data_IF_919264406552
#
_entry.id   IF_919264406552
#
_cell.length_a   1.000
_cell.length_b   1.000
_cell.length_c   1.000
_cell.angle_alpha   90.00
_cell.angle_beta   90.00
_cell.angle_gamma   90.00
#
_symmetry.space_group_name_H-M   'P 1'
#
loop_
_entity.id
_entity.type
_entity.pdbx_description
1 polymer ?
#
# COMPACT_ATOMS: atom_id res chain seq x y z
N UNK A 1 -20.21 33.23 -70.45
CA UNK A 1 -20.88 34.05 -69.69
C UNK A 1 -21.30 33.90 -68.26
N UNK A 2 -21.35 34.19 -67.25
CA UNK A 2 -21.99 34.15 -65.57
C UNK A 2 -21.01 32.72 -64.70
N UNK A 3 -20.06 33.43 -63.72
CA UNK A 3 -19.45 33.02 -62.81
C UNK A 3 -20.76 32.46 -62.12
N UNK A 4 -20.54 32.14 -60.68
CA UNK A 4 -21.16 32.07 -59.67
C UNK A 4 -19.86 31.09 -58.44
N UNK A 5 -19.67 31.97 -58.01
CA UNK A 5 -19.50 31.98 -56.26
C UNK A 5 -19.82 31.53 -55.32
N UNK A 6 -19.29 30.57 -54.24
CA UNK A 6 -19.92 30.29 -52.96
C UNK A 6 -19.41 29.09 -52.45
N UNK A 7 -18.05 28.94 -50.69
CA UNK A 7 -18.73 29.98 -50.32
C UNK A 7 -17.07 29.09 -48.79
N UNK A 8 -15.76 29.40 -48.81
CA UNK A 8 -15.39 28.74 -47.82
C UNK A 8 -15.74 29.28 -46.22
N UNK A 9 -15.72 28.19 -45.42
CA UNK A 9 -16.06 28.54 -44.39
C UNK A 9 -15.06 28.13 -43.30
N UNK A 10 -13.46 28.84 -42.84
CA UNK A 10 -13.01 28.40 -41.59
C UNK A 10 -12.90 28.86 -40.25
N UNK A 11 -14.28 28.32 -39.54
CA UNK A 11 -13.72 28.62 -38.39
C UNK A 11 -14.06 27.53 -37.18
N UNK A 12 -13.00 26.98 -37.47
CA UNK A 12 -12.88 25.71 -36.39
C UNK A 12 -11.92 26.20 -35.20
N UNK A 13 -11.91 26.10 -34.02
CA UNK A 13 -10.96 26.51 -33.21
C UNK A 13 -10.35 25.39 -32.86
N UNK A 14 -8.91 26.20 -32.49
CA UNK A 14 -7.47 25.47 -32.32
C UNK A 14 -7.54 25.13 -30.99
N UNK A 15 -7.81 23.58 -31.05
CA UNK A 15 -7.35 23.23 -29.67
C UNK A 15 -5.94 22.56 -29.24
N UNK A 16 -5.85 23.52 -28.31
CA UNK A 16 -4.27 23.49 -27.47
C UNK A 16 -4.38 22.57 -26.25
N UNK A 17 -3.52 21.71 -27.10
CA UNK A 17 -3.50 20.60 -25.55
C UNK A 17 -2.66 21.59 -24.78
N UNK A 18 -3.20 21.45 -23.41
CA UNK A 18 -2.74 22.21 -22.30
C UNK A 18 -1.75 20.94 -21.64
N UNK A 19 -0.85 20.29 -22.43
CA UNK A 19 -0.23 19.45 -21.88
C UNK A 19 1.10 19.76 -20.82
N UNK A 20 0.17 20.53 -19.80
CA UNK A 20 1.05 20.52 -18.12
C UNK A 20 1.03 18.91 -17.62
N UNK A 21 2.05 18.18 -17.79
CA UNK A 21 2.74 17.23 -17.40
C UNK A 21 3.60 17.80 -15.89
N UNK A 22 2.75 17.93 -15.13
CA UNK A 22 3.43 18.22 -13.71
C UNK A 22 4.29 16.70 -13.35
N UNK A 23 5.50 16.76 -13.98
CA UNK A 23 6.12 15.79 -14.02
C UNK A 23 7.10 15.68 -12.60
N UNK A 24 6.45 16.10 -11.81
CA UNK A 24 7.27 16.13 -9.92
C UNK A 24 7.94 14.91 -10.04
N UNK A 25 9.34 15.07 -10.57
CA UNK A 25 10.57 14.41 -10.17
C UNK A 25 11.22 14.03 -9.04
N UNK A 26 10.62 14.18 -8.04
CA UNK A 26 10.73 13.87 -6.49
C UNK A 26 11.73 13.25 -6.42
N UNK A 27 12.90 13.53 -5.90
CA UNK A 27 13.78 12.60 -5.69
C UNK A 27 13.64 11.02 -4.69
N UNK A 28 14.01 10.40 -4.85
CA UNK A 28 14.02 9.13 -4.54
C UNK A 28 13.97 9.40 -2.81
N UNK A 29 12.88 9.21 -2.44
CA UNK A 29 12.89 9.54 -0.74
C UNK A 29 13.53 8.14 -0.03
N UNK A 30 14.23 8.26 1.17
CA UNK A 30 15.07 7.64 2.08
C UNK A 30 14.20 7.21 3.52
N UNK A 31 15.24 6.52 4.30
CA UNK A 31 14.50 6.59 5.22
C UNK A 31 14.71 7.55 6.51
N UNK A 32 15.81 8.13 5.96
CA UNK A 32 16.12 9.38 6.72
C UNK A 32 15.25 10.89 6.31
N UNK A 33 15.02 10.87 4.93
CA UNK A 33 14.10 11.67 4.54
C UNK A 33 13.56 11.23 4.07
N UNK A 34 11.74 11.03 4.62
CA UNK A 34 10.94 10.33 4.25
C UNK A 34 9.92 11.52 3.55
N UNK A 35 10.16 13.19 3.78
CA UNK A 35 8.87 14.15 3.08
C UNK A 35 7.60 14.04 3.71
N UNK A 36 6.91 14.73 2.99
CA UNK A 36 5.29 14.72 3.47
C UNK A 36 4.88 13.53 2.40
N UNK A 37 3.67 12.70 2.90
CA UNK A 37 3.25 11.75 2.20
C UNK A 37 2.73 12.66 0.83
N UNK A 38 2.76 11.41 -0.34
CA UNK A 38 1.81 12.19 -1.43
C UNK A 38 0.55 12.37 -1.47
N UNK A 39 -0.01 13.40 -1.65
CA UNK A 39 -1.62 13.14 -0.98
C UNK A 39 -2.42 12.42 -2.02
N UNK A 40 -1.80 12.04 -3.23
CA UNK A 40 -2.50 11.48 -4.38
C UNK A 40 -2.60 10.34 -3.88
N UNK A 41 -1.88 9.39 -3.29
CA UNK A 41 -1.37 8.48 -2.84
C UNK A 41 -2.68 7.90 -1.94
N UNK A 42 -4.01 7.31 -1.94
CA UNK A 42 -4.74 6.40 -1.60
C UNK A 42 -6.12 7.62 -0.99
N UNK A 43 -7.22 7.09 0.57
CA UNK A 43 -7.68 7.40 0.70
C UNK A 43 -7.70 9.42 0.66
N UNK A 44 -8.81 10.09 0.51
CA UNK A 44 -8.74 11.38 0.62
C UNK A 44 -8.73 11.29 2.28
N UNK A 45 -8.17 12.49 2.89
CA UNK A 45 -7.88 13.11 4.17
C UNK A 45 -7.49 11.71 5.35
N UNK A 46 -6.40 10.76 4.93
CA UNK A 46 -6.25 9.88 5.64
C UNK A 46 -5.01 10.10 6.42
N UNK A 47 -5.15 11.21 7.40
CA UNK A 47 -3.66 11.75 8.08
C UNK A 47 -2.98 10.16 8.53
N UNK A 48 -1.91 10.15 8.73
CA UNK A 48 -1.01 9.38 8.91
C UNK A 48 -0.46 8.87 9.91
N UNK A 49 -0.17 10.25 10.60
CA UNK A 49 0.42 10.52 11.93
C UNK A 49 -0.69 10.52 13.10
N UNK A 50 -1.67 11.00 13.37
CA UNK A 50 -2.97 10.93 13.89
C UNK A 50 -3.37 9.36 14.06
N UNK A 51 -3.20 9.10 15.18
CA UNK A 51 -3.92 7.66 15.30
C UNK A 51 -6.08 7.66 15.59
N UNK A 52 -5.85 8.82 15.98
CA UNK A 52 -7.71 8.99 16.05
C UNK A 52 -7.94 9.39 14.90
N UNK A 53 -7.40 10.23 13.83
CA UNK A 53 -7.92 10.36 12.55
C UNK A 53 -8.48 9.71 11.78
N UNK A 54 -9.22 9.99 11.08
CA UNK A 54 -9.73 8.80 10.40
C UNK A 54 -8.76 8.75 9.16
N UNK A 55 -8.75 7.11 9.05
CA UNK A 55 -9.66 6.03 9.41
C UNK A 55 -8.44 5.98 10.71
N UNK A 56 -8.95 5.26 11.99
CA UNK A 56 -8.16 5.35 13.04
C UNK A 56 -7.29 4.35 13.12
N UNK A 57 -6.26 3.92 13.91
CA UNK A 57 -5.01 2.73 14.23
C UNK A 57 -5.80 1.88 14.27
N UNK A 58 -6.96 1.77 14.64
CA UNK A 58 -7.87 0.45 15.53
C UNK A 58 -8.47 -0.25 13.86
N UNK A 59 -9.36 0.90 13.28
CA UNK A 59 -9.80 0.37 12.44
C UNK A 59 -8.79 -0.09 11.12
N UNK A 60 -7.77 0.45 11.11
CA UNK A 60 -6.18 -0.10 10.14
C UNK A 60 -6.15 -1.58 10.36
N UNK A 61 -5.65 -1.52 11.65
CA UNK A 61 -5.54 -2.97 12.05
C UNK A 61 -6.51 -4.09 11.72
N UNK A 62 -7.55 -3.39 13.03
CA UNK A 62 -8.60 -4.57 12.22
C UNK A 62 -9.00 -4.84 10.99
N UNK A 63 -8.81 -4.10 9.74
CA UNK A 63 -8.74 -4.15 8.33
C UNK A 63 -7.13 -5.35 8.32
N UNK A 64 -6.30 -4.77 8.31
CA UNK A 64 -5.33 -5.76 8.28
C UNK A 64 -5.49 -7.69 9.17
N UNK A 65 -6.28 -7.57 10.15
CA UNK A 65 -6.04 -8.68 10.79
C UNK A 65 -7.56 -9.19 10.26
N UNK A 66 -8.24 -9.00 9.09
CA UNK A 66 -9.49 -9.57 8.20
C UNK A 66 -8.45 -9.35 6.78
N UNK A 67 -8.06 -10.79 6.06
CA UNK A 67 -7.23 -10.95 5.15
C UNK A 67 -8.50 -11.11 4.71
N UNK A 68 -8.70 -11.13 3.12
CA UNK A 68 -9.51 -11.65 2.30
C UNK A 68 -9.46 -13.29 1.66
N UNK A 69 -10.85 -14.02 1.30
CA UNK A 69 -10.47 -15.39 1.13
C UNK A 69 -9.35 -15.98 0.36
N UNK A 70 -8.78 -15.31 -0.44
CA UNK A 70 -7.22 -15.64 -1.22
C UNK A 70 -6.24 -15.75 -0.38
N UNK A 71 -6.26 -15.25 0.78
CA UNK A 71 -5.21 -15.12 1.92
C UNK A 71 -5.54 -15.97 2.47
N UNK A 72 -6.75 -15.99 3.02
CA UNK A 72 -6.62 -17.61 3.66
C UNK A 72 -6.51 -18.57 3.11
N UNK A 73 -5.88 -19.93 4.01
CA UNK A 73 -5.77 -21.45 2.95
C UNK A 73 -5.21 -20.94 2.47
N UNK A 74 -3.51 -20.76 1.89
CA UNK A 74 -2.47 -20.85 1.28
C UNK A 74 -2.29 -22.28 1.03
N UNK A 75 -1.67 -22.45 -0.64
CA UNK A 75 -1.54 -23.96 -1.35
C UNK A 75 -0.02 -24.21 -1.16
N UNK A 76 0.41 -25.41 -0.60
CA UNK A 76 1.55 -26.07 -0.32
C UNK A 76 2.63 -25.94 -1.73
N UNK A 77 3.93 -26.08 -1.60
CA UNK A 77 4.27 -26.51 -3.11
C UNK A 77 3.55 -27.95 -3.67
N UNK A 78 2.72 -28.57 -3.53
CA UNK A 78 2.31 -29.74 -3.69
C UNK A 78 1.09 -29.94 -3.78
N UNK A 79 0.38 -28.35 -3.71
CA UNK A 79 -1.33 -27.99 -3.98
C UNK A 79 -2.46 -28.73 -2.82
N UNK A 80 -1.22 -28.91 -1.65
CA UNK A 80 -2.16 -29.07 -0.03
C UNK A 80 -2.74 -27.64 0.07
N UNK A 81 -3.67 -27.52 0.70
CA UNK A 81 -3.89 -26.51 1.20
C UNK A 81 -3.95 -26.39 2.96
N UNK A 82 -3.26 -25.16 3.43
CA UNK A 82 -2.91 -25.07 4.98
C UNK A 82 -3.48 -24.24 5.85
N UNK A 83 -4.90 -25.33 6.18
CA UNK A 83 -5.73 -24.39 6.84
C UNK A 83 -4.85 -23.64 8.26
N UNK A 84 -4.45 -23.70 8.88
CA UNK A 84 -3.12 -23.35 9.92
C UNK A 84 -2.84 -22.09 9.74
N UNK A 85 -2.60 -21.36 8.23
CA UNK A 85 -1.70 -20.44 7.40
C UNK A 85 -2.92 -19.71 6.93
N UNK A 86 -1.96 -18.21 7.49
CA UNK A 86 -2.30 -16.95 5.99
C UNK A 86 -1.42 -16.71 6.06
N UNK A 87 -1.54 -16.19 4.12
CA UNK A 87 -0.52 -15.94 3.42
C UNK A 87 -0.64 -14.14 3.02
N UNK A 88 0.10 -13.34 4.16
CA UNK A 88 -0.06 -11.86 3.47
C UNK A 88 1.09 -11.46 2.69
N UNK A 89 0.10 -10.53 1.91
CA UNK A 89 1.20 -10.05 0.57
C UNK A 89 1.18 -8.52 1.02
N UNK A 90 2.37 -8.09 0.72
CA UNK A 90 2.37 -6.77 1.07
C UNK A 90 1.65 -5.62 0.11
N UNK A 91 1.51 -6.00 -0.92
CA UNK A 91 0.64 -5.17 -2.44
C UNK A 91 -0.72 -5.19 -1.39
N UNK A 92 -1.59 -6.19 -0.94
CA UNK A 92 -2.95 -6.42 -0.23
C UNK A 92 -2.45 -4.96 0.63
N UNK A 93 -1.55 -5.12 1.58
CA UNK A 93 -1.42 -4.16 3.01
C UNK A 93 -1.46 -3.03 2.10
N UNK A 94 -0.87 -2.72 1.57
CA UNK A 94 -0.38 -1.41 0.82
C UNK A 94 -1.48 -0.94 0.52
N UNK A 95 -2.71 -1.76 -0.45
CA UNK A 95 -3.81 -1.41 -0.84
C UNK A 95 -4.82 -0.66 -0.05
N UNK A 96 -4.61 -2.02 1.20
CA UNK A 96 -6.21 -1.96 2.14
C UNK A 96 -5.42 -0.75 2.92
N UNK A 97 -4.59 -0.37 3.49
CA UNK A 97 -3.99 0.92 4.46
C UNK A 97 -3.43 1.85 3.58
N UNK A 98 -3.34 2.07 2.30
CA UNK A 98 -2.83 3.02 1.63
C UNK A 98 -1.58 2.60 1.65
N UNK A 99 -1.27 3.57 0.69
CA UNK A 99 0.41 3.90 0.36
C UNK A 99 1.29 5.01 1.07
N UNK A 100 0.28 5.75 1.20
CA UNK A 100 1.02 6.84 2.17
C UNK A 100 1.93 6.56 2.98
N UNK A 101 1.45 5.16 3.99
CA UNK A 101 2.13 4.86 4.91
C UNK A 101 3.29 3.63 5.07
N UNK A 102 3.76 3.74 3.78
CA UNK A 102 5.20 3.35 3.32
C UNK A 102 6.19 3.91 2.19
N UNK A 103 7.35 3.28 2.79
CA UNK A 103 7.93 4.07 1.80
C UNK A 103 9.34 3.12 1.56
N UNK A 104 9.67 3.18 0.21
CA UNK A 104 10.86 2.00 -0.25
C UNK A 104 12.15 1.65 0.31
N UNK A 105 12.56 1.37 1.25
CA UNK A 105 13.83 0.70 1.72
C UNK A 105 14.55 -0.45 0.60
N UNK A 106 15.42 0.92 0.12
CA UNK A 106 16.26 -0.07 -0.79
C UNK A 106 17.46 -0.69 -0.45
N UNK A 107 17.81 -0.83 1.02
CA UNK A 107 18.51 -1.85 1.64
C UNK A 107 17.53 -2.99 1.66
N UNK A 108 16.61 -2.90 1.72
CA UNK A 108 15.96 -4.56 2.16
C UNK A 108 15.15 -4.72 0.62
N UNK A 109 14.93 -3.73 -0.20
CA UNK A 109 14.75 -3.90 -1.56
C UNK A 109 13.10 -4.12 -1.59
N UNK A 110 12.30 -3.65 -0.49
CA UNK A 110 10.70 -3.28 -0.70
C UNK A 110 10.13 -2.37 -0.32
N UNK A 111 8.86 -2.19 0.10
CA UNK A 111 8.19 -1.36 1.06
C UNK A 111 8.40 -1.91 2.13
N UNK A 112 8.18 -0.68 3.56
CA UNK A 112 8.26 -1.08 4.92
C UNK A 112 7.29 0.30 5.46
N UNK A 113 7.07 0.45 6.65
CA UNK A 113 5.91 1.25 7.27
C UNK A 113 7.36 2.54 7.38
N UNK A 114 6.63 3.86 6.63
CA UNK A 114 7.10 5.11 7.68
C UNK A 114 7.79 5.32 8.77
N UNK A 115 8.24 6.14 9.37
CA UNK A 115 8.51 6.29 11.18
C UNK A 115 7.68 7.13 11.76
N UNK A 116 7.10 7.68 10.47
CA UNK A 116 5.64 8.69 11.74
C UNK A 116 4.61 7.91 11.11
N UNK A 117 4.00 6.61 10.24
CA UNK A 117 3.18 6.34 10.30
C UNK A 117 2.34 5.34 11.23
N UNK A 118 1.18 5.99 11.90
CA UNK A 118 0.30 5.45 12.65
C UNK A 118 0.39 4.12 13.10
N UNK A 119 0.35 3.29 12.12
CA UNK A 119 0.61 1.56 12.50
C UNK A 119 1.70 1.26 12.63
N UNK A 120 2.67 2.10 12.77
CA UNK A 120 4.09 1.82 12.95
C UNK A 120 4.05 2.12 14.50
N UNK A 121 3.56 3.34 15.04
CA UNK A 121 3.61 3.71 15.92
C UNK A 121 2.77 3.24 16.82
N UNK A 122 1.70 3.05 16.78
CA UNK A 122 -0.15 2.38 17.53
C UNK A 122 -0.16 1.32 17.62
N UNK A 123 0.18 0.89 16.39
CA UNK A 123 -0.35 -0.46 15.66
C UNK A 123 -0.12 -1.59 16.30
N UNK A 124 1.26 -1.87 17.19
CA UNK A 124 1.50 -2.89 18.39
C UNK A 124 0.47 -2.82 19.38
N UNK A 125 0.02 -1.48 19.83
CA UNK A 125 -1.26 -1.67 21.07
C UNK A 125 -2.48 -1.45 20.67
N UNK A 126 -2.82 -1.47 19.63
CA UNK A 126 -4.45 -1.55 18.43
C UNK A 126 -4.15 -3.34 18.28
N UNK A 127 -3.33 -3.89 18.88
CA UNK A 127 -3.59 -5.82 18.84
C UNK A 127 -2.33 -5.91 17.44
N UNK A 128 -1.56 -5.53 16.69
CA UNK A 128 -1.39 -5.89 15.75
C UNK A 128 -0.06 -6.73 15.89
N UNK A 129 0.03 -8.16 15.47
CA UNK A 129 0.89 -9.33 15.89
C UNK A 129 2.18 -8.99 15.60
N UNK A 130 3.31 -9.20 16.63
CA UNK A 130 4.25 -8.40 16.62
C UNK A 130 5.27 -9.15 15.43
N UNK A 131 4.99 -10.32 14.91
CA UNK A 131 5.68 -10.85 14.01
C UNK A 131 5.28 -10.28 12.63
N UNK A 132 4.03 -9.66 12.40
CA UNK A 132 3.40 -8.93 11.98
C UNK A 132 3.94 -7.89 11.29
N UNK A 133 4.09 -6.89 12.56
CA UNK A 133 4.65 -5.54 13.08
C UNK A 133 6.22 -5.77 12.50
N UNK A 134 7.01 -6.68 12.74
CA UNK A 134 8.07 -6.18 12.41
C UNK A 134 8.41 -6.69 10.73
N UNK A 135 7.94 -7.70 10.06
CA UNK A 135 7.72 -7.29 8.92
C UNK A 135 7.56 -6.30 8.11
N UNK A 136 6.37 -5.40 8.77
CA UNK A 136 6.20 -4.49 8.23
C UNK A 136 6.91 -3.44 8.37
N UNK A 137 7.74 -3.30 9.55
CA UNK A 137 8.63 -2.70 9.85
C UNK A 137 10.30 -2.57 8.97
N UNK A 138 9.99 -4.08 8.48
CA UNK A 138 11.20 -4.71 7.97
C UNK A 138 12.79 -5.14 8.59
N UNK A 139 11.88 -5.11 9.93
CA UNK A 139 12.88 -5.83 10.66
C UNK A 139 13.02 -7.36 10.37
N UNK A 140 14.13 -7.35 10.78
CA UNK A 140 14.49 -9.42 10.64
C UNK A 140 13.21 -9.96 11.05
N UNK A 141 12.78 -10.71 10.73
CA UNK A 141 11.90 -12.00 10.87
C UNK A 141 12.49 -13.12 10.88
N UNK A 142 12.43 -14.39 11.56
CA UNK A 142 13.04 -15.27 10.89
C UNK A 142 12.31 -16.15 10.14
N UNK A 143 12.51 -16.38 8.64
CA UNK A 143 11.89 -16.19 7.18
C UNK A 143 12.73 -17.86 6.87
N UNK A 144 13.17 -18.62 8.19
CA UNK A 144 14.38 -20.31 7.52
C UNK A 144 13.32 -20.76 6.64
N UNK A 145 11.73 -20.89 7.09
CA UNK A 145 11.15 -22.05 7.08
C UNK A 145 10.00 -21.76 5.10
N UNK A 146 10.39 -20.08 4.92
CA UNK A 146 9.81 -19.85 3.58
C UNK A 146 10.35 -18.63 2.97
N UNK A 147 11.73 -19.47 2.91
CA UNK A 147 12.48 -18.60 1.86
C UNK A 147 11.77 -18.07 0.71
N UNK A 148 11.87 -16.98 -0.05
CA UNK A 148 12.06 -16.46 -1.15
C UNK A 148 10.63 -15.19 -1.52
N UNK A 149 9.97 -14.78 -0.79
CA UNK A 149 9.42 -13.56 -1.30
C UNK A 149 9.47 -12.52 0.17
N UNK A 150 10.11 -11.71 -0.38
CA UNK A 150 10.26 -10.52 0.37
C UNK A 150 8.70 -9.50 1.10
N UNK A 151 7.95 -9.71 -0.29
CA UNK A 151 6.89 -8.76 -0.40
C UNK A 151 5.65 -9.98 0.64
N UNK A 152 5.49 -11.59 0.85
CA UNK A 152 5.15 -11.98 1.32
C UNK A 152 5.19 -12.74 3.10
N UNK A 153 4.38 -12.52 3.72
CA UNK A 153 4.27 -13.21 5.59
C UNK A 153 3.21 -13.89 6.06
N UNK A 154 3.79 -15.34 6.18
CA UNK A 154 3.04 -16.71 6.50
C UNK A 154 2.94 -16.62 8.14
N UNK A 155 1.57 -16.58 8.47
CA UNK A 155 1.65 -16.75 9.88
C UNK A 155 0.49 -17.73 10.05
N UNK A 156 0.89 -18.25 11.47
CA UNK A 156 -0.23 -18.86 12.19
C UNK A 156 -1.30 -18.26 12.46
N UNK A 157 -2.76 -19.18 11.96
CA UNK A 157 -4.25 -18.45 12.09
C UNK A 157 -4.43 -18.69 13.34
N UNK A 158 -3.98 -19.08 14.43
CA UNK A 158 -4.10 -18.68 15.62
C UNK A 158 -3.29 -17.68 16.51
N UNK A 159 -2.43 -16.69 15.55
CA UNK A 159 -2.12 -15.37 16.23
C UNK A 159 -2.96 -14.48 15.43
N UNK A 160 -4.06 -14.85 13.99
CA UNK A 160 -4.74 -13.54 13.60
C UNK A 160 -6.45 -13.34 14.56
N UNK A 161 -6.94 -14.79 15.17
CA UNK A 161 -8.02 -14.72 15.86
C UNK A 161 -8.23 -14.07 17.21
N UNK A 162 -7.75 -12.31 16.93
CA UNK A 162 -8.11 -11.94 18.51
C UNK A 162 -9.86 -11.38 18.43
N UNK A 163 -10.32 -11.92 19.12
CA UNK A 163 -12.23 -11.37 19.25
C UNK A 163 -13.00 -11.99 17.86
N UNK A 164 -13.17 -13.00 18.08
CA UNK A 164 -13.92 -13.55 17.64
C UNK A 164 -14.73 -13.66 19.40
#
# INVERSE_FOLDING_TARGET
MSANTSSLDPSAPAFVPDNKASSSTSAPRTIENQGEPDDDLGMPNDDIKDPLAYRTVDNLVALLMYPGKGMLYPEDKHGNTMHDRVLIRLDWVKRTVSEKHFIFDSAKGRSVLRGDSKIRTHGRLAGLPMRYYNWLCGNDIDESFFRGYKEQLWLWRVGFVRYG
#
